data_IF_223041467914
#
_entry.id   IF_223041467914
#
_cell.length_a   1.000
_cell.length_b   1.000
_cell.length_c   1.000
_cell.angle_alpha   90.00
_cell.angle_beta   90.00
_cell.angle_gamma   90.00
#
_symmetry.space_group_name_H-M   'P 1'
#
loop_
_entity.id
_entity.type
_entity.pdbx_description
1 polymer ?
#
# COMPACT_ATOMS: atom_id res chain seq x y z
N UNK A 1 -0.85 -18.93 8.04
CA UNK A 1 -0.50 -18.61 5.96
C UNK A 1 -1.06 -17.39 5.69
N UNK A 2 -0.47 -16.20 5.07
CA UNK A 2 -1.25 -15.16 4.70
C UNK A 2 -2.63 -16.04 3.86
N UNK A 3 -3.72 -15.64 3.76
CA UNK A 3 -4.71 -16.47 2.88
C UNK A 3 -5.29 -15.02 2.21
N UNK A 4 -6.43 -15.01 0.83
CA UNK A 4 -6.80 -13.79 0.01
C UNK A 4 -8.00 -13.10 0.95
N UNK A 5 -8.77 -14.12 2.09
CA UNK A 5 -9.44 -13.74 2.72
C UNK A 5 -8.65 -12.17 3.73
N UNK A 6 -7.80 -12.95 4.07
CA UNK A 6 -6.76 -11.97 5.37
C UNK A 6 -6.29 -10.42 4.10
N UNK A 7 -5.56 -10.82 3.23
CA UNK A 7 -5.51 -9.50 1.75
C UNK A 7 -6.47 -8.69 1.97
N UNK A 8 -7.39 -9.05 1.15
CA UNK A 8 -8.66 -8.83 1.46
C UNK A 8 -8.87 -7.90 2.49
N UNK A 9 -9.00 -8.29 3.70
CA UNK A 9 -9.31 -7.77 5.24
C UNK A 9 -8.13 -6.05 4.84
N UNK A 10 -7.06 -6.25 4.83
CA UNK A 10 -6.36 -5.31 4.40
C UNK A 10 -6.70 -4.52 3.65
N UNK A 11 -6.92 -4.31 2.20
CA UNK A 11 -7.30 -4.00 1.13
C UNK A 11 -8.15 -2.84 1.96
N UNK A 12 -9.12 -3.68 2.55
CA UNK A 12 -10.80 -3.07 2.98
C UNK A 12 -10.64 -1.95 4.10
N UNK A 13 -9.05 -2.50 5.08
CA UNK A 13 -9.12 -1.56 6.18
C UNK A 13 -8.41 -0.53 5.50
N UNK A 14 -7.35 -0.47 3.97
CA UNK A 14 -6.88 0.49 3.85
C UNK A 14 -7.46 1.82 3.08
N UNK A 15 -8.61 1.26 2.50
CA UNK A 15 -10.10 1.33 1.56
C UNK A 15 -10.81 2.92 2.63
N UNK A 16 -10.90 2.67 3.76
CA UNK A 16 -11.38 3.51 4.82
C UNK A 16 -10.48 4.31 4.98
N UNK A 17 -8.97 4.40 4.70
CA UNK A 17 -8.21 5.31 4.90
C UNK A 17 -8.08 6.08 3.31
N UNK A 18 -8.94 5.94 2.74
CA UNK A 18 -8.35 6.97 1.23
C UNK A 18 -7.43 6.41 0.54
N UNK A 19 -6.58 4.82 1.13
CA UNK A 19 -5.48 4.28 0.27
C UNK A 19 -6.42 3.23 -0.55
N UNK A 20 -6.22 3.56 -2.23
CA UNK A 20 -6.75 1.97 -2.87
C UNK A 20 -5.37 1.36 -2.80
N UNK A 21 -5.56 0.18 -2.68
CA UNK A 21 -4.93 -0.91 -3.26
C UNK A 21 -4.98 -1.70 -4.23
N UNK A 22 -4.15 -1.66 -5.24
CA UNK A 22 -4.74 -2.70 -6.59
C UNK A 22 -4.10 -4.31 -6.09
N UNK A 23 -4.74 -5.29 -6.13
CA UNK A 23 -4.23 -6.79 -6.01
C UNK A 23 -4.69 -7.23 -7.40
N UNK A 24 -3.87 -8.36 -7.93
CA UNK A 24 -3.76 -9.45 -8.55
C UNK A 24 -3.47 -10.64 -7.88
N UNK A 25 -4.46 -11.03 -7.68
CA UNK A 25 -4.71 -12.25 -6.77
C UNK A 25 -4.15 -12.21 -5.17
N UNK A 26 -3.17 -12.79 -5.28
CA UNK A 26 -2.20 -12.87 -3.58
C UNK A 26 -0.91 -11.59 -4.20
N UNK A 27 -0.78 -11.07 -5.29
CA UNK A 27 0.07 -9.97 -5.48
C UNK A 27 -0.48 -8.57 -5.77
N UNK A 28 -0.07 -7.84 -4.61
CA UNK A 28 -0.50 -5.86 -4.73
C UNK A 28 0.50 -5.47 -6.16
N UNK A 29 -0.15 -5.30 -7.16
CA UNK A 29 -0.13 -4.54 -8.64
C UNK A 29 0.63 -2.99 -8.67
N UNK A 30 -0.61 -1.97 -7.51
CA UNK A 30 -0.67 -0.81 -7.06
C UNK A 30 -0.90 -0.60 -5.68
N UNK A 31 -0.51 0.90 -5.24
CA UNK A 31 -0.59 1.25 -3.89
C UNK A 31 -0.73 3.06 -4.66
N UNK A 32 -2.45 3.09 -4.14
CA UNK A 32 -2.53 5.06 -4.25
C UNK A 32 -2.20 5.48 -5.63
N UNK A 33 -2.37 4.48 -6.71
CA UNK A 33 -2.34 4.83 -8.51
C UNK A 33 -0.52 5.11 -8.64
N UNK A 34 0.43 4.51 -7.45
CA UNK A 34 2.10 4.21 -7.85
C UNK A 34 1.92 2.61 -7.91
N UNK A 35 2.87 2.13 -9.23
CA UNK A 35 2.97 0.83 -9.18
C UNK A 35 3.96 0.22 -7.66
N UNK A 36 3.41 -0.76 -7.54
CA UNK A 36 3.64 -1.85 -6.61
C UNK A 36 3.97 -3.33 -6.96
N UNK A 37 5.18 -3.69 -6.75
CA UNK A 37 5.75 -5.43 -6.98
C UNK A 37 5.22 -6.06 -5.41
N UNK A 38 4.49 -6.58 -4.88
CA UNK A 38 4.57 -7.58 -3.89
C UNK A 38 3.73 -8.43 -3.94
N UNK A 39 4.99 -9.25 -3.72
CA UNK A 39 3.95 -10.89 -3.43
C UNK A 39 3.28 -11.13 -1.85
N UNK A 40 1.95 -11.05 -1.71
CA UNK A 40 1.48 -11.33 -0.22
C UNK A 40 1.59 -12.80 0.19
N UNK A 41 2.39 -13.94 -1.10
CA UNK A 41 2.29 -15.38 -0.48
C UNK A 41 4.07 -15.38 0.51
N UNK A 42 4.88 -14.18 -0.04
CA UNK A 42 5.79 -14.17 0.91
C UNK A 42 6.20 -13.74 1.89
N UNK A 43 5.00 -12.96 2.46
CA UNK A 43 5.31 -12.24 4.14
C UNK A 43 4.21 -12.65 4.54
N UNK A 44 4.34 -12.28 6.11
CA UNK A 44 3.35 -12.47 6.75
C UNK A 44 2.31 -11.15 6.96
N UNK A 45 1.55 -11.68 7.16
CA UNK A 45 0.51 -10.27 7.57
C UNK A 45 0.61 -8.96 8.04
N UNK A 46 1.57 -9.25 9.21
CA UNK A 46 2.13 -7.83 9.92
C UNK A 46 3.05 -7.21 9.05
N UNK A 47 4.05 -7.95 8.47
CA UNK A 47 4.70 -7.56 7.52
C UNK A 47 4.03 -6.89 6.05
N UNK A 48 3.30 -7.18 5.74
CA UNK A 48 2.78 -6.75 4.55
C UNK A 48 2.17 -5.58 4.95
N UNK A 49 1.24 -5.57 5.71
CA UNK A 49 0.73 -4.07 6.75
C UNK A 49 1.90 -3.30 6.70
N UNK A 50 2.67 -3.70 7.63
CA UNK A 50 4.15 -2.93 8.03
C UNK A 50 4.54 -2.19 6.13
N UNK A 51 4.85 -2.96 5.36
CA UNK A 51 5.71 -2.52 3.82
C UNK A 51 4.67 -1.55 3.52
N UNK A 52 3.60 -1.66 3.23
CA UNK A 52 2.61 -0.77 2.41
C UNK A 52 2.43 0.36 3.64
N UNK A 53 2.46 0.49 4.54
CA UNK A 53 2.31 1.74 5.39
C UNK A 53 3.69 2.90 5.53
N UNK A 54 5.19 1.51 5.34
CA UNK A 54 6.06 2.13 4.37
C UNK A 54 6.27 3.09 2.95
N UNK A 55 5.56 1.95 2.07
CA UNK A 55 5.46 2.94 0.83
C UNK A 55 4.29 3.94 1.10
N UNK A 56 3.53 4.32 1.53
CA UNK A 56 2.68 5.23 1.89
C UNK A 56 3.28 6.10 2.55
N UNK A 57 3.64 6.55 3.74
CA UNK A 57 4.66 7.23 4.30
C UNK A 57 5.80 7.95 3.34
N UNK A 58 6.34 6.94 2.36
CA UNK A 58 7.57 7.71 1.55
C UNK A 58 6.39 8.18 0.04
N UNK A 59 5.52 8.10 0.03
CA UNK A 59 4.23 8.84 -0.70
C UNK A 59 4.21 9.93 -0.27
N UNK A 60 3.73 9.89 0.84
CA UNK A 60 3.18 11.22 1.62
C UNK A 60 4.22 12.14 1.71
N UNK A 61 5.41 11.78 2.32
CA UNK A 61 6.71 12.35 2.46
C UNK A 61 6.92 13.45 0.94
N UNK A 62 6.86 12.66 -0.06
CA UNK A 62 7.06 12.93 -1.48
C UNK A 62 6.08 14.05 -2.04
N UNK A 63 5.14 13.61 -1.37
CA UNK A 63 3.84 14.40 -1.91
C UNK A 63 4.05 16.21 -1.01
N UNK A 64 3.97 15.87 0.20
CA UNK A 64 4.83 17.26 1.24
C UNK A 64 5.62 17.92 0.46
N UNK A 65 6.88 17.05 0.62
CA UNK A 65 7.92 17.84 -0.25
C UNK A 65 7.62 18.68 -1.58
N UNK A 66 7.04 17.86 -2.09
CA UNK A 66 6.52 18.93 -3.82
C UNK A 66 5.49 19.59 -3.40
N UNK A 67 4.51 19.35 -2.59
CA UNK A 67 3.84 20.33 -2.36
C UNK A 67 4.13 22.12 -1.62
N UNK A 68 5.08 21.62 -0.31
CA UNK A 68 5.76 22.78 -0.10
C UNK A 68 6.94 23.86 -1.33
N UNK A 69 7.29 22.61 -2.28
CA UNK A 69 8.46 23.47 -3.48
C UNK A 69 7.31 24.10 -4.45
N UNK A 70 6.34 23.72 -4.68
CA UNK A 70 5.87 24.07 -5.63
C UNK A 70 5.15 25.18 -5.73
N UNK A 71 4.84 25.58 -4.21
CA UNK A 71 4.31 26.89 -3.72
C UNK A 71 5.08 28.18 -3.35
N UNK A 72 6.42 28.23 -4.33
CA UNK A 72 7.10 29.14 -4.09
C UNK A 72 7.33 29.93 -5.60
#
# INVERSE_FOLDING_TARGET
MLNAQKLQAIVDTFAKYNVEIQTDGMRITAVNGQPADFDATTFMQDQLIEMICKVLANQLIHEVWVNEHTKK
#
